data_IF_806898126137
#
_entry.id   IF_806898126137
#
_cell.length_a   1.000
_cell.length_b   1.000
_cell.length_c   1.000
_cell.angle_alpha   90.00
_cell.angle_beta   90.00
_cell.angle_gamma   90.00
#
_symmetry.space_group_name_H-M   'P 1'
#
loop_
_entity.id
_entity.type
_entity.pdbx_description
1 polymer ?
#
# COMPACT_ATOMS: atom_id res chain seq x y z
N UNK A 1 13.69 19.23 15.51
CA UNK A 1 12.99 17.82 15.46
C UNK A 1 13.83 17.18 14.88
N UNK A 2 13.59 16.07 15.76
CA UNK A 2 14.03 14.08 15.66
C UNK A 2 14.51 14.15 14.69
N UNK A 3 15.66 12.94 14.51
CA UNK A 3 15.12 12.14 13.34
C UNK A 3 13.98 11.30 12.82
N UNK A 4 13.53 10.88 14.22
CA UNK A 4 12.39 9.53 13.98
C UNK A 4 10.95 10.86 13.38
N UNK A 5 11.14 11.84 14.14
CA UNK A 5 9.98 12.83 13.39
C UNK A 5 10.11 13.29 12.32
N UNK A 6 11.42 13.56 11.96
CA UNK A 6 11.60 13.57 10.51
C UNK A 6 10.89 12.63 9.56
N UNK A 7 11.37 11.35 9.70
CA UNK A 7 10.81 10.07 8.98
C UNK A 7 9.61 10.18 9.28
N UNK A 8 8.90 9.94 10.51
CA UNK A 8 7.03 10.14 10.45
C UNK A 8 6.71 11.09 9.33
N UNK A 9 6.56 12.32 9.17
CA UNK A 9 6.60 13.62 8.45
C UNK A 9 6.56 12.55 7.20
N UNK A 10 7.38 12.66 6.66
CA UNK A 10 8.00 12.28 5.23
C UNK A 10 6.52 10.74 5.31
N UNK A 11 6.48 9.45 6.17
CA UNK A 11 5.84 8.93 6.09
C UNK A 11 4.03 9.39 5.62
N UNK A 12 4.00 9.56 6.86
CA UNK A 12 2.53 10.18 6.68
C UNK A 12 1.79 11.48 5.92
N UNK A 13 2.67 12.59 5.55
CA UNK A 13 2.39 13.33 4.90
C UNK A 13 3.08 12.95 3.08
N UNK A 14 3.69 12.51 3.01
CA UNK A 14 3.80 12.01 1.76
C UNK A 14 3.10 10.21 1.03
N UNK A 15 4.10 9.29 2.10
CA UNK A 15 4.16 8.25 1.20
C UNK A 15 2.78 7.35 1.85
N UNK A 16 1.93 8.20 2.59
CA UNK A 16 0.86 6.78 3.00
C UNK A 16 -0.20 7.54 2.22
N UNK A 17 -0.47 8.94 1.56
CA UNK A 17 -1.69 9.53 0.47
C UNK A 17 -1.11 8.83 -0.59
N UNK A 18 0.00 8.88 -1.14
CA UNK A 18 0.80 8.34 -1.98
C UNK A 18 -0.13 6.93 -2.60
N UNK A 19 0.50 6.11 -1.94
CA UNK A 19 0.29 4.71 -1.57
C UNK A 19 -1.25 4.64 -1.76
N UNK A 20 -2.12 5.28 -1.00
CA UNK A 20 -3.51 5.26 -0.74
C UNK A 20 -4.38 5.64 -2.51
N UNK A 21 -3.70 6.58 -3.20
CA UNK A 21 -4.26 7.32 -4.44
C UNK A 21 -3.92 6.08 -5.24
N UNK A 22 -2.34 5.36 -5.16
CA UNK A 22 -1.93 4.72 -6.41
C UNK A 22 -2.81 3.83 -6.53
N UNK A 23 -2.65 3.09 -5.56
CA UNK A 23 -3.83 1.65 -4.89
C UNK A 23 -5.13 1.99 -5.46
N UNK A 24 -5.75 2.89 -5.42
CA UNK A 24 -6.93 3.49 -5.79
C UNK A 24 -7.27 3.55 -7.65
N UNK A 25 -5.68 4.06 -8.03
CA UNK A 25 -5.53 4.26 -10.08
C UNK A 25 -5.46 2.77 -10.25
N UNK A 26 -4.75 1.89 -9.40
CA UNK A 26 -4.03 0.40 -10.43
C UNK A 26 -5.52 -0.15 -10.27
N UNK A 27 -6.59 -0.12 -9.08
CA UNK A 27 -8.14 -1.16 -8.94
C UNK A 27 -8.69 -0.31 -10.16
N UNK A 28 -8.87 1.04 -10.52
CA UNK A 28 -9.42 1.17 -11.58
C UNK A 28 -9.19 0.96 -12.80
N UNK A 29 -7.62 0.86 -13.33
CA UNK A 29 -7.29 0.66 -14.15
C UNK A 29 -7.75 -1.18 -14.54
N UNK A 30 -7.50 -2.63 -13.34
CA UNK A 30 -7.30 -3.08 -13.67
C UNK A 30 -8.47 -3.83 -13.83
N UNK A 31 -9.51 -3.41 -13.09
CA UNK A 31 -11.23 -3.60 -13.86
C UNK A 31 -11.55 -3.00 -15.37
N UNK A 32 -10.86 -1.74 -15.68
CA UNK A 32 -10.90 -1.16 -17.21
C UNK A 32 -9.95 -2.45 -17.86
N UNK A 33 -9.37 -2.81 -17.50
CA UNK A 33 -8.24 -3.96 -18.54
C UNK A 33 -9.37 -5.20 -18.40
N UNK A 34 -10.35 -5.79 -17.45
CA UNK A 34 -10.83 -6.48 -17.39
C UNK A 34 -11.91 -6.91 -18.25
N UNK A 35 -12.86 -5.47 -18.13
CA UNK A 35 -13.68 -5.48 -19.34
C UNK A 35 -13.54 -5.22 -20.70
N UNK A 36 -12.09 -4.92 -20.94
CA UNK A 36 -11.54 -4.90 -22.19
C UNK A 36 -11.26 -6.23 -22.62
N UNK A 37 -10.90 -7.19 -21.86
CA UNK A 37 -10.91 -8.67 -22.53
C UNK A 37 -12.28 -9.22 -22.87
N UNK A 38 -13.61 -8.88 -21.74
CA UNK A 38 -14.70 -9.47 -22.00
C UNK A 38 -15.22 -8.75 -23.77
N UNK A 39 -15.07 -7.32 -24.16
CA UNK A 39 -15.20 -7.10 -25.06
C UNK A 39 -14.64 -6.63 -26.46
N UNK A 40 -13.53 -7.59 -26.38
CA UNK A 40 -12.32 -8.23 -27.44
C UNK A 40 -12.19 -9.58 -27.85
N UNK A 41 -13.31 -10.14 -27.14
CA UNK A 41 -13.19 -11.36 -27.49
C UNK A 41 -13.03 -12.16 -28.64
N UNK A 42 -13.97 -11.35 -30.06
CA UNK A 42 -13.76 -11.64 -31.17
C UNK A 42 -12.59 -11.50 -31.74
N UNK A 43 -11.82 -10.92 -31.58
CA UNK A 43 -10.19 -10.62 -32.06
C UNK A 43 -8.88 -10.66 -31.21
N UNK A 44 -8.48 -12.16 -31.75
CA UNK A 44 -8.07 -12.86 -31.05
C UNK A 44 -6.26 -11.85 -31.07
N UNK A 45 -5.84 -10.72 -31.59
CA UNK A 45 -4.64 -9.56 -31.23
C UNK A 45 -4.87 -9.12 -30.51
N UNK A 46 -6.42 -8.58 -30.68
CA UNK A 46 -6.30 -7.31 -29.56
C UNK A 46 -6.69 -7.95 -27.93
N UNK A 47 -7.15 -9.06 -27.87
CA UNK A 47 -7.42 -10.13 -27.02
C UNK A 47 -5.89 -10.39 -26.08
N UNK A 48 -4.95 -10.52 -26.97
CA UNK A 48 -3.61 -10.99 -26.75
C UNK A 48 -2.96 -9.93 -25.94
N UNK A 49 -3.41 -8.63 -26.43
CA UNK A 49 -2.99 -7.66 -26.14
C UNK A 49 -3.34 -7.14 -24.68
N UNK A 50 -4.61 -7.24 -24.77
CA UNK A 50 -5.23 -6.99 -23.39
C UNK A 50 -4.98 -7.70 -22.55
N UNK A 51 -4.75 -9.05 -22.44
CA UNK A 51 -4.64 -10.13 -21.67
C UNK A 51 -3.08 -9.70 -21.03
N UNK A 52 -1.95 -9.37 -21.87
CA UNK A 52 -0.94 -9.41 -21.38
C UNK A 52 -0.67 -7.61 -20.55
N UNK A 53 -1.57 -6.34 -20.70
CA UNK A 53 -1.52 -5.64 -20.01
C UNK A 53 -2.64 -6.22 -18.34
N UNK A 54 -3.49 -7.00 -18.95
CA UNK A 54 -4.35 -7.40 -17.33
C UNK A 54 -2.53 -8.37 -16.72
N UNK A 55 -2.45 -8.85 -17.15
CA UNK A 55 -0.71 -9.65 -15.92
C UNK A 55 0.00 -8.51 -15.30
N UNK A 56 0.24 -7.27 -16.40
CA UNK A 56 0.80 -6.48 -15.70
C UNK A 56 0.26 -5.47 -14.37
N UNK A 57 -1.17 -5.54 -14.32
CA UNK A 57 -2.07 -4.92 -13.40
C UNK A 57 -2.06 -5.47 -11.91
N UNK A 58 -1.79 -7.32 -12.46
CA UNK A 58 -1.78 -8.22 -11.10
C UNK A 58 -0.22 -7.62 -10.61
N UNK A 59 0.55 -8.20 -11.50
CA UNK A 59 1.90 -7.63 -10.69
C UNK A 59 1.99 -6.54 -10.24
N UNK A 60 1.76 -5.23 -10.18
CA UNK A 60 1.52 -3.93 -9.88
C UNK A 60 0.90 -3.91 -8.33
N UNK A 61 -0.37 -4.81 -8.47
CA UNK A 61 -1.18 -4.83 -7.35
C UNK A 61 -0.35 -5.95 -6.25
N UNK A 62 0.40 -6.80 -6.87
CA UNK A 62 1.04 -7.76 -5.94
C UNK A 62 2.40 -7.26 -5.33
N UNK A 63 3.12 -6.51 -6.29
CA UNK A 63 4.04 -5.83 -5.31
C UNK A 63 3.94 -4.38 -4.79
N UNK A 64 2.80 -4.26 -4.64
CA UNK A 64 2.34 -3.02 -3.56
C UNK A 64 1.99 -3.52 -2.48
N UNK A 65 0.94 -4.77 -2.76
CA UNK A 65 0.65 -5.21 -1.63
C UNK A 65 1.90 -6.57 -0.97
N UNK A 66 2.46 -6.78 -1.20
CA UNK A 66 3.54 -7.67 -1.02
C UNK A 66 4.57 -6.08 0.12
N UNK A 67 4.81 -5.03 -0.30
CA UNK A 67 5.51 -4.47 0.56
C UNK A 67 4.71 -3.69 1.57
N UNK A 68 3.88 -3.70 1.85
CA UNK A 68 2.94 -3.45 2.94
C UNK A 68 2.50 -4.29 3.66
N UNK A 69 2.34 -5.83 3.38
CA UNK A 69 2.61 -7.21 3.70
C UNK A 69 3.84 -7.30 4.71
N UNK A 70 5.03 -6.79 4.43
CA UNK A 70 6.26 -6.71 4.57
C UNK A 70 6.27 -6.02 5.96
N UNK A 71 5.46 -4.47 5.74
CA UNK A 71 5.78 -3.45 6.81
C UNK A 71 4.75 -4.08 8.26
N UNK A 72 3.91 -4.79 7.90
CA UNK A 72 2.90 -5.16 9.48
C UNK A 72 3.49 -6.33 9.57
N UNK A 73 4.40 -7.26 8.54
CA UNK A 73 4.96 -8.27 9.43
C UNK A 73 6.30 -8.15 10.67
N UNK A 74 6.58 -6.93 10.00
CA UNK A 74 7.99 -6.71 10.94
C UNK A 74 7.63 -5.66 11.44
N UNK A 75 6.17 -5.30 11.37
CA UNK A 75 6.06 -4.38 12.65
C UNK A 75 4.83 -5.25 13.99
N UNK A 76 4.48 -6.24 13.11
CA UNK A 76 3.80 -7.20 13.98
C UNK A 76 4.62 -8.11 15.06
N UNK A 77 5.73 -8.27 14.14
CA UNK A 77 6.69 -9.58 14.83
C UNK A 77 7.74 -8.80 15.65
N UNK A 78 7.80 -7.39 15.99
CA UNK A 78 8.77 -6.45 16.79
C UNK A 78 7.89 -6.14 17.63
N UNK A 79 6.58 -6.17 17.88
CA UNK A 79 5.80 -5.55 19.24
C UNK A 79 5.75 -4.66 18.99
N UNK A 80 6.29 -3.71 18.39
CA UNK A 80 6.65 -2.03 17.96
C UNK A 80 5.11 -1.13 18.18
N UNK A 81 5.07 -1.64 19.93
CA UNK A 81 3.68 -1.03 20.04
C UNK A 81 3.92 0.75 19.54
N UNK A 82 3.20 1.09 18.47
CA UNK A 82 2.74 2.73 18.33
C UNK A 82 2.43 3.51 18.82
N UNK A 83 1.51 3.09 19.79
CA UNK A 83 0.80 3.91 20.81
C UNK A 83 1.05 3.82 22.11
N UNK A 84 2.09 3.13 22.71
CA UNK A 84 2.98 3.41 23.86
C UNK A 84 2.90 5.08 24.03
N UNK A 85 2.14 5.59 24.61
CA UNK A 85 2.19 7.14 25.22
C UNK A 85 2.89 6.49 26.21
N UNK A 86 4.37 6.77 26.91
CA UNK A 86 4.68 6.39 27.67
C UNK A 86 4.29 7.62 29.27
N UNK A 87 3.28 6.77 29.84
CA UNK A 87 2.59 8.06 30.65
C UNK A 87 3.45 8.16 32.10
N UNK A 88 3.90 9.48 31.70
CA UNK A 88 4.58 10.03 32.86
C UNK A 88 4.22 10.62 34.06
N UNK A 89 2.48 10.12 34.15
CA UNK A 89 1.68 10.41 35.36
C UNK A 89 2.15 9.25 36.75
N UNK A 90 2.92 8.23 36.36
CA UNK A 90 3.94 7.28 37.13
C UNK A 90 4.90 7.90 37.83
N UNK A 91 5.62 8.46 37.12
CA UNK A 91 6.61 9.23 37.92
C UNK A 91 6.57 10.54 38.58
N UNK A 92 5.30 10.86 38.05
CA UNK A 92 4.87 12.34 39.03
C UNK A 92 4.46 12.05 40.62
N UNK A 93 4.07 10.99 41.17
CA UNK A 93 3.54 10.52 42.30
C UNK A 93 4.45 10.93 43.07
N UNK A 94 3.96 12.26 44.11
CA UNK A 94 4.68 12.51 45.31
C UNK A 94 4.78 10.97 46.50
N UNK A 95 5.94 11.24 46.84
CA UNK A 95 6.36 10.16 47.76
C UNK A 95 5.55 10.24 48.98
#
# INVERSE_FOLDING_TARGET
MNFKEFINYIINTVITPFFSIFLGVAVVFFLWNMMGVYKNNDNPEELAKVKKQAVWGIIAITVMVSMWGLVNFVTGSLKLNTSDRINLERFERPL
#
